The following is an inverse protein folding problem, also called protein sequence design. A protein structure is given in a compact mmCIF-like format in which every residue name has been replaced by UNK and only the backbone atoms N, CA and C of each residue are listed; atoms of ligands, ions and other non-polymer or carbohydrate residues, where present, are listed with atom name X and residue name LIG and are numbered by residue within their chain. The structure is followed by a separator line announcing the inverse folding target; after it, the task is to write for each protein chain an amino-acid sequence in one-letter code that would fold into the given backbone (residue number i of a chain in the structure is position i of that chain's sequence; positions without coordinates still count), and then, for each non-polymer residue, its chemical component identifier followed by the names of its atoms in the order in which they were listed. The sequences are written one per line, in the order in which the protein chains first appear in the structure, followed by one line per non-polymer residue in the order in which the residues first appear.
data_IF_550741891597
#
_entry.id   IF_550741891597
#
_cell.length_a   1.000
_cell.length_b   1.000
_cell.length_c   1.000
_cell.angle_alpha   90.00
_cell.angle_beta   90.00
_cell.angle_gamma   90.00
#
_symmetry.space_group_name_H-M   'P 1'
#
loop_
_entity.id
_entity.type
_entity.pdbx_description
1 polymer ?
#
# COMPACT_ATOMS: atom_id res chain seq x y z
N UNK A 1 -19.35 5.31 26.59
CA UNK A 1 -18.52 4.57 26.19
C UNK A 1 -17.97 5.10 24.40
N UNK A 2 -17.24 6.04 24.30
CA UNK A 2 -16.78 6.72 22.85
C UNK A 2 -16.33 5.10 22.22
N UNK A 3 -16.93 4.49 21.24
CA UNK A 3 -16.00 2.93 20.44
C UNK A 3 -14.96 4.15 19.95
N UNK A 4 -13.67 4.07 20.81
CA UNK A 4 -12.50 4.51 19.95
C UNK A 4 -12.42 3.60 18.51
N UNK A 5 -12.80 4.30 17.20
CA UNK A 5 -11.96 3.91 15.84
C UNK A 5 -10.44 3.27 16.35
N UNK A 6 -10.55 2.11 15.93
CA UNK A 6 -9.05 1.44 15.93
C UNK A 6 -8.42 1.35 14.77
N UNK A 7 -9.33 2.07 13.69
CA UNK A 7 -8.69 1.90 12.39
C UNK A 7 -9.06 3.47 12.04
N UNK A 8 -8.38 4.19 10.94
CA UNK A 8 -8.66 5.63 10.11
C UNK A 8 -8.29 5.24 8.86
N UNK A 9 -9.26 5.74 7.87
CA UNK A 9 -8.86 6.05 6.95
C UNK A 9 -7.72 7.04 6.32
N UNK A 10 -6.67 6.42 5.14
CA UNK A 10 -5.73 7.38 4.79
C UNK A 10 -6.35 7.73 3.32
N UNK A 11 -5.68 8.90 2.62
CA UNK A 11 -5.75 8.70 1.04
C UNK A 11 -3.86 8.86 0.54
N UNK A 12 -3.46 7.81 -0.53
CA UNK A 12 -2.23 7.84 -0.64
C UNK A 12 -2.11 8.53 -2.11
N UNK A 13 -1.91 9.57 -2.63
CA UNK A 13 -1.73 9.67 -3.95
C UNK A 13 -0.38 9.74 -4.41
N UNK A 14 -0.48 9.88 -5.79
CA UNK A 14 1.14 9.28 -6.23
C UNK A 14 1.93 10.60 -6.23
N UNK A 15 3.36 10.36 -5.90
CA UNK A 15 4.47 11.26 -5.74
C UNK A 15 4.72 11.92 -7.15
N UNK A 16 5.91 12.70 -6.91
CA UNK A 16 6.39 13.14 -8.66
C UNK A 16 6.93 12.01 -9.27
N UNK A 17 6.38 11.92 -10.63
CA UNK A 17 6.34 11.19 -11.76
C UNK A 17 5.83 9.95 -11.58
N UNK A 18 4.94 9.91 -10.77
CA UNK A 18 4.52 8.59 -9.83
C UNK A 18 3.08 8.72 -11.12
N UNK A 19 2.45 7.06 -10.68
CA UNK A 19 1.36 6.79 -11.52
C UNK A 19 0.29 6.35 -11.13
N UNK A 20 -1.29 6.48 -11.18
CA UNK A 20 -2.07 6.00 -10.28
C UNK A 20 -2.67 6.45 -9.04
N UNK A 21 -3.36 5.74 -8.48
CA UNK A 21 -3.81 6.11 -7.02
C UNK A 21 -5.05 7.42 -7.66
N UNK A 22 -5.48 8.03 -6.73
CA UNK A 22 -5.47 8.22 -5.36
C UNK A 22 -5.69 6.62 -5.08
N UNK A 23 -5.31 6.30 -3.77
CA UNK A 23 -5.78 5.41 -3.18
C UNK A 23 -6.54 5.82 -1.62
N UNK A 24 -7.77 5.06 -1.31
CA UNK A 24 -8.19 5.18 -0.10
C UNK A 24 -8.01 3.54 0.94
N UNK A 25 -6.81 3.59 1.84
CA UNK A 25 -6.52 2.73 2.59
C UNK A 25 -7.33 2.80 3.95
N UNK A 26 -8.18 1.97 4.31
CA UNK A 26 -8.71 1.48 5.37
C UNK A 26 -8.96 0.15 5.86
N UNK A 27 -7.54 -0.11 6.84
CA UNK A 27 -7.83 -1.42 7.73
C UNK A 27 -9.13 -1.49 8.34
N UNK A 28 -9.07 -2.74 8.51
CA UNK A 28 -10.83 -3.85 9.27
C UNK A 28 -9.92 -4.71 10.11
N UNK A 29 -10.58 -5.33 11.19
CA UNK A 29 -10.63 -6.27 11.77
C UNK A 29 -9.81 -7.63 10.46
N UNK A 30 -8.94 -8.17 10.30
CA UNK A 30 -8.66 -9.23 10.02
C UNK A 30 -8.11 -8.73 8.39
N UNK A 31 -8.11 -7.52 8.13
CA UNK A 31 -7.54 -6.95 6.86
C UNK A 31 -6.57 -5.71 7.38
N UNK A 32 -5.48 -5.96 7.99
CA UNK A 32 -5.05 -4.69 9.48
C UNK A 32 -3.64 -4.82 9.23
N UNK A 33 -2.77 -5.73 7.81
CA UNK A 33 -1.54 -5.85 7.87
C UNK A 33 -1.36 -4.60 6.65
N UNK A 34 -0.32 -3.73 7.16
CA UNK A 34 0.27 -2.82 6.01
C UNK A 34 1.98 -3.13 5.78
N UNK A 35 2.08 -4.26 4.48
CA UNK A 35 2.56 -5.28 3.93
C UNK A 35 3.84 -4.44 3.57
N UNK A 36 4.92 -4.46 4.03
CA UNK A 36 6.18 -4.30 3.65
C UNK A 36 7.20 -4.72 2.82
N UNK A 37 7.45 -4.83 1.55
CA UNK A 37 8.31 -5.86 0.76
C UNK A 37 9.10 -4.92 0.02
N UNK A 38 10.43 -4.17 0.78
CA UNK A 38 11.32 -3.46 0.32
C UNK A 38 12.73 -4.16 0.52
N UNK A 39 13.01 -5.44 0.45
CA UNK A 39 14.39 -5.88 0.50
C UNK A 39 14.67 -6.06 2.05
N UNK A 40 13.60 -6.24 2.91
CA UNK A 40 13.68 -6.76 4.12
C UNK A 40 13.73 -5.55 5.25
N UNK A 41 12.89 -5.41 6.24
CA UNK A 41 12.33 -5.10 7.28
C UNK A 41 11.13 -4.06 6.68
N UNK A 42 10.74 -3.38 7.69
CA UNK A 42 9.25 -2.01 7.43
C UNK A 42 9.97 -0.78 7.06
N UNK A 43 9.75 -0.51 5.90
CA UNK A 43 9.68 0.33 5.11
C UNK A 43 9.22 1.79 5.61
N UNK A 44 9.86 3.04 6.00
CA UNK A 44 9.61 4.52 6.74
C UNK A 44 7.97 4.50 5.88
N UNK A 45 7.58 4.39 5.25
CA UNK A 45 6.28 4.43 4.15
C UNK A 45 5.05 3.62 4.84
N UNK A 46 5.70 2.23 5.25
CA UNK A 46 4.44 1.29 5.69
C UNK A 46 4.65 1.61 7.02
N UNK A 47 5.52 2.14 7.86
CA UNK A 47 5.02 2.59 9.30
C UNK A 47 4.81 3.66 9.14
N UNK A 48 4.92 4.38 8.22
CA UNK A 48 4.24 6.07 8.11
C UNK A 48 2.78 5.62 8.07
N UNK A 49 2.07 4.73 7.25
CA UNK A 49 0.90 4.49 7.04
C UNK A 49 0.37 3.72 8.27
N UNK A 50 0.79 2.94 8.65
CA UNK A 50 0.75 2.01 9.83
C UNK A 50 0.03 3.05 11.25
N UNK A 51 1.01 4.08 11.38
CA UNK A 51 0.86 5.02 12.60
C UNK A 51 -0.37 5.85 12.23
N UNK A 52 -0.68 6.10 10.92
CA UNK A 52 -1.73 7.40 10.57
C UNK A 52 -2.92 5.78 11.02
N UNK A 53 -3.25 5.07 9.75
CA UNK A 53 -4.18 4.06 9.63
C UNK A 53 -4.44 2.79 11.08
N UNK A 54 -3.42 3.35 12.03
CA UNK A 54 -3.62 2.24 13.17
C UNK A 54 -3.22 0.77 12.56
N UNK A 55 -3.15 0.56 11.69
CA UNK A 55 -2.57 -1.02 11.09
C UNK A 55 -1.60 -1.11 11.56
N UNK A 56 -1.32 -2.73 11.21
CA UNK A 56 -0.20 -3.03 12.12
C UNK A 56 1.36 -3.89 10.95
N UNK A 57 1.97 -3.33 10.76
CA UNK A 57 3.75 -3.32 9.55
C UNK A 57 4.03 -4.81 9.81
N UNK A 58 3.46 -4.95 8.89
CA UNK A 58 4.63 -6.48 8.43
C UNK A 58 5.43 -6.21 7.64
N UNK A 59 6.56 -6.91 7.97
CA UNK A 59 7.51 -7.91 6.60
C UNK A 59 7.77 -8.62 6.35
N UNK A 60 6.83 -8.41 4.79
CA UNK A 60 6.32 -9.37 3.65
C UNK A 60 7.58 -9.75 3.27
N UNK A 61 8.67 -9.13 3.20
CA UNK A 61 9.92 -10.25 2.56
C UNK A 61 10.47 -11.13 3.97
N UNK A 62 10.27 -11.27 4.91
CA UNK A 62 11.02 -12.05 5.71
C UNK A 62 9.97 -13.12 6.14
N UNK A 63 8.56 -12.79 6.27
CA UNK A 63 7.35 -13.70 6.40
C UNK A 63 6.28 -13.55 5.65
N UNK A 64 5.13 -14.13 4.93
CA UNK A 64 3.98 -14.52 4.52
C UNK A 64 2.82 -14.42 5.34
N UNK A 65 1.87 -13.41 4.66
CA UNK A 65 0.65 -13.24 4.92
C UNK A 65 -0.31 -13.43 3.76
N UNK A 66 -1.56 -13.83 4.33
CA UNK A 66 -2.76 -14.05 3.01
C UNK A 66 -2.92 -12.81 2.32
N UNK A 67 -3.19 -12.62 1.03
CA UNK A 67 -3.47 -11.55 0.56
C UNK A 67 -5.08 -10.68 0.71
N UNK A 68 -5.69 -11.73 1.61
CA UNK A 68 -7.34 -11.39 2.12
C UNK A 68 -6.56 -10.77 3.71
N UNK A 69 -5.44 -10.38 4.32
CA UNK A 69 -5.12 -9.85 5.73
C UNK A 69 -4.42 -8.41 5.18
N UNK A 70 -4.27 -8.66 3.74
CA UNK A 70 -3.33 -6.91 3.36
C UNK A 70 -4.42 -5.94 3.14
N UNK A 71 -3.79 -5.01 4.18
CA UNK A 71 -4.82 -3.59 3.99
C UNK A 71 -4.28 -2.67 2.56
N UNK A 72 -2.72 -2.99 2.38
CA UNK A 72 -2.07 -2.18 1.46
C UNK A 72 -0.59 -2.52 1.59
N UNK A 73 -0.05 -3.12 0.29
CA UNK A 73 1.24 -3.50 0.12
C UNK A 73 2.38 -2.11 0.19
N UNK A 74 3.47 -1.63 0.13
CA UNK A 74 4.09 -1.24 0.13
C UNK A 74 5.09 -1.59 -0.40
N UNK A 75 5.73 -1.51 -1.77
CA UNK A 75 7.24 -2.38 -2.11
C UNK A 75 7.96 -1.38 -3.06
N UNK A 76 8.98 -1.74 -3.20
CA UNK A 76 10.15 -0.98 -3.93
C UNK A 76 10.65 -2.20 -5.04
N UNK A 77 9.54 -2.11 -5.73
CA UNK A 77 9.68 -2.36 -7.75
C UNK A 77 9.92 -1.83 -8.68
N UNK A 78 11.08 -1.26 -8.77
CA UNK A 78 11.27 -0.83 -10.42
C UNK A 78 10.93 -1.44 -11.74
N UNK A 79 10.20 -2.48 -11.30
CA UNK A 79 10.55 -3.43 -12.34
C UNK A 79 8.71 -3.98 -12.26
N UNK A 80 8.29 -5.16 -13.51
CA UNK A 80 6.91 -5.01 -14.28
C UNK A 80 6.36 -6.27 -12.60
N UNK A 81 6.79 -6.81 -12.37
CA UNK A 81 6.45 -8.37 -11.83
C UNK A 81 5.66 -8.02 -10.10
N UNK A 82 6.17 -7.13 -9.60
CA UNK A 82 5.29 -7.11 -8.24
C UNK A 82 4.45 -6.23 -8.27
N UNK A 83 4.90 -5.06 -9.31
CA UNK A 83 3.86 -4.08 -9.36
C UNK A 83 2.31 -4.71 -9.76
N UNK A 84 2.43 -5.42 -10.20
CA UNK A 84 1.15 -6.71 -11.06
C UNK A 84 0.76 -7.74 -10.18
N UNK A 85 1.75 -8.18 -9.15
CA UNK A 85 0.77 -9.39 -8.66
C UNK A 85 -0.51 -8.95 -7.57
N UNK A 86 -0.22 -7.84 -7.04
CA UNK A 86 -1.02 -7.20 -5.90
C UNK A 86 -2.21 -6.88 -6.19
N UNK A 87 -2.30 -6.21 -7.50
CA UNK A 87 -3.60 -5.67 -8.10
C UNK A 87 -4.52 -6.29 -8.52
N UNK A 88 -3.33 -7.64 -9.11
CA UNK A 88 -4.26 -8.99 -9.37
C UNK A 88 -4.71 -9.76 -8.50
N UNK A 89 -4.49 -9.28 -7.21
CA UNK A 89 -5.32 -9.82 -6.55
C UNK A 89 -6.27 -9.16 -5.33
N UNK A 90 -6.47 -7.74 -5.92
CA UNK A 90 -7.18 -6.89 -5.63
C UNK A 90 -6.59 -6.25 -4.09
N UNK A 91 -5.06 -6.19 -3.94
CA UNK A 91 -4.08 -5.85 -2.71
C UNK A 91 -4.29 -4.37 -3.15
N UNK A 92 -4.52 -3.72 -2.24
CA UNK A 92 -4.19 -1.84 -2.93
C UNK A 92 -2.21 -1.82 -2.64
N UNK A 93 -1.83 -1.47 -3.29
CA UNK A 93 -0.80 -1.73 -3.52
C UNK A 93 0.05 -0.34 -3.73
N UNK A 94 1.27 0.34 -3.36
CA UNK A 94 2.14 1.55 -3.54
C UNK A 94 3.52 0.80 -3.59
N UNK A 95 4.42 1.66 -4.27
CA UNK A 95 5.43 1.58 -5.29
C UNK A 95 5.87 2.80 -4.51
N UNK A 96 7.16 2.77 -4.13
CA UNK A 96 7.86 4.18 -3.53
C UNK A 96 8.72 4.51 -4.90
N UNK A 97 9.34 3.93 -5.71
CA UNK A 97 9.71 4.23 -7.03
C UNK A 97 8.53 4.97 -8.39
N UNK A 98 8.80 5.60 -8.60
CA UNK A 98 7.38 6.22 -9.71
C UNK A 98 8.13 5.22 -11.40
N UNK A 99 6.86 4.67 -11.14
CA UNK A 99 7.14 3.15 -11.91
C UNK A 99 5.29 3.46 -12.94
N UNK A 100 5.08 3.42 -14.08
CA UNK A 100 3.88 3.52 -14.34
C UNK A 100 3.96 1.69 -15.70
N UNK A 101 2.32 1.25 -15.81
CA UNK A 101 2.36 0.22 -15.75
C UNK A 101 2.92 -0.19 -16.97
N UNK A 102 3.31 -1.59 -17.15
CA UNK A 102 4.21 -1.92 -18.18
C UNK A 102 4.41 -4.04 -18.01
N UNK A 103 4.43 -4.42 -18.95
CA UNK A 103 4.96 -5.73 -19.62
C UNK A 103 3.71 -6.53 -19.44
N UNK A 104 3.60 -7.71 -18.78
CA UNK A 104 2.82 -8.66 -19.22
C UNK A 104 1.20 -8.52 -18.26
N UNK A 105 1.28 -7.96 -17.20
CA UNK A 105 0.62 -7.54 -16.35
C UNK A 105 -0.43 -6.18 -16.36
N UNK A 106 0.39 -5.71 -16.54
CA UNK A 106 -0.25 -4.08 -16.86
C UNK A 106 -1.74 -4.28 -16.68
N UNK A 107 -2.33 -5.08 -17.41
CA UNK A 107 -4.38 -4.81 -17.52
C UNK A 107 -4.74 -4.73 -15.94
N UNK A 108 -3.27 -5.64 -14.76
CA UNK A 108 -4.11 -5.46 -13.29
C UNK A 108 -4.06 -4.19 -12.59
N UNK A 109 -3.08 -3.35 -13.35
CA UNK A 109 -2.31 -2.29 -12.57
C UNK A 109 -2.97 -0.96 -12.97
N UNK A 110 -4.27 -1.29 -12.16
CA UNK A 110 -5.60 -0.36 -12.27
C UNK A 110 -4.91 1.20 -11.18
N UNK A 111 -5.56 2.17 -11.36
CA UNK A 111 -5.51 3.21 -10.45
C UNK A 111 -6.79 3.30 -9.34
N UNK A 112 -7.14 2.09 -9.31
CA UNK A 112 -7.80 1.56 -8.24
C UNK A 112 -7.02 0.48 -7.01
N UNK A 113 -6.32 0.07 -7.46
CA UNK A 113 -5.30 -0.90 -6.77
C UNK A 113 -3.65 -0.34 -7.01
N UNK A 114 -3.31 0.41 -7.54
CA UNK A 114 -2.11 0.92 -7.51
C UNK A 114 -1.41 2.28 -7.65
N UNK A 115 -0.90 3.00 -7.26
CA UNK A 115 -0.31 4.70 -6.95
C UNK A 115 1.41 3.83 -6.97
N UNK A 116 1.95 4.83 -7.24
CA UNK A 116 3.46 5.05 -7.43
C UNK A 116 4.55 6.23 -6.94
N UNK A 117 5.45 6.03 -7.34
CA UNK A 117 6.42 7.34 -6.83
C UNK A 117 6.28 7.68 -5.45
N UNK A 118 5.36 6.98 -4.40
CA UNK A 118 5.01 7.57 -2.98
C UNK A 118 5.69 7.92 -2.22
N UNK A 119 5.66 9.02 -1.53
CA UNK A 119 6.41 9.66 -0.36
C UNK A 119 5.54 9.55 1.29
N UNK A 120 5.98 9.78 2.03
CA UNK A 120 5.19 10.20 3.21
C UNK A 120 4.63 10.93 3.17
N UNK A 121 4.76 12.10 2.46
CA UNK A 121 4.43 13.32 2.33
C UNK A 121 3.15 13.29 1.48
N UNK A 122 2.84 12.07 0.50
CA UNK A 122 1.85 11.80 -0.11
C UNK A 122 0.24 10.90 -0.02
N UNK A 123 0.67 11.10 1.64
CA UNK A 123 -0.15 9.94 2.48
C UNK A 123 -0.82 11.20 3.67
N UNK A 124 -2.45 11.34 3.34
CA UNK A 124 -3.32 12.39 3.82
C UNK A 124 -4.36 11.26 4.49
N UNK A 125 -4.50 12.04 5.76
CA UNK A 125 -5.52 11.72 6.98
C UNK A 125 -6.46 11.73 6.51
N UNK A 126 -8.08 10.99 6.02
CA UNK A 126 -8.87 12.01 5.91
C UNK A 126 -10.14 11.18 6.51
N UNK A 127 -10.05 10.72 8.03
CA UNK A 127 -11.21 10.29 8.91
C UNK A 127 -11.84 11.29 9.37
N UNK A 128 -13.12 11.66 8.74
CA UNK A 128 -14.28 12.55 9.31
C UNK A 128 -14.73 11.65 10.54
#
# INVERSE_FOLDING_TARGET
MTEVKKYRKVRIKKGPKGWGGPLIIEPKPGRDLIYSVTGGGIHPLAQHIANLTGGRPFDGFKSKADFSEIAVAVIDCGGTARIGVYPMKKVPTVDIYPTSPSGPLMRFITEEYFVSGVRPEDVELIDE
#
